data_IF_105598826623
#
_entry.id   IF_105598826623
#
_cell.length_a   1.000
_cell.length_b   1.000
_cell.length_c   1.000
_cell.angle_alpha   90.00
_cell.angle_beta   90.00
_cell.angle_gamma   90.00
#
_symmetry.space_group_name_H-M   'P 1'
#
loop_
_entity.id
_entity.type
_entity.pdbx_description
1 polymer ?
#
# COMPACT_ATOMS: atom_id res chain seq x y z
N UNK A 1 -35.01 -8.66 -24.89
CA UNK A 1 -34.12 -6.87 -25.04
C UNK A 1 -33.80 -6.91 -23.77
N UNK A 2 -32.63 -7.47 -23.33
CA UNK A 2 -32.12 -7.66 -22.04
C UNK A 2 -31.35 -6.71 -21.51
N UNK A 3 -31.51 -5.49 -20.89
CA UNK A 3 -30.63 -4.63 -20.53
C UNK A 3 -29.89 -4.91 -19.48
N UNK A 4 -28.09 -5.02 -19.87
CA UNK A 4 -27.85 -5.61 -19.24
C UNK A 4 -27.47 -4.32 -18.05
N UNK A 5 -27.44 -5.57 -17.08
CA UNK A 5 -27.25 -5.03 -15.73
C UNK A 5 -26.32 -3.91 -15.53
N UNK A 6 -26.86 -2.45 -15.22
CA UNK A 6 -25.84 -1.45 -15.27
C UNK A 6 -25.04 -1.66 -13.54
N UNK A 7 -23.92 -2.05 -13.75
CA UNK A 7 -23.04 -2.51 -12.88
C UNK A 7 -22.39 -0.78 -12.84
N UNK A 8 -22.79 -0.49 -11.16
CA UNK A 8 -22.56 1.08 -10.20
C UNK A 8 -21.00 1.04 -10.77
N UNK A 9 -20.50 1.07 -12.17
CA UNK A 9 -19.07 1.72 -11.76
C UNK A 9 -18.77 2.97 -11.43
N UNK A 10 -18.52 2.75 -10.48
CA UNK A 10 -17.49 3.92 -9.63
C UNK A 10 -16.60 4.50 -9.98
N UNK A 11 -16.86 6.08 -10.70
CA UNK A 11 -15.97 7.15 -10.92
C UNK A 11 -15.17 6.85 -10.13
N UNK A 12 -14.03 7.08 -10.60
CA UNK A 12 -12.75 7.64 -9.80
C UNK A 12 -12.38 8.55 -9.95
N UNK A 13 -11.43 8.81 -8.87
CA UNK A 13 -10.88 10.37 -8.28
C UNK A 13 -9.56 10.73 -9.21
N UNK A 14 -9.09 11.50 -9.10
CA UNK A 14 -7.73 12.06 -9.99
C UNK A 14 -7.05 11.60 -8.92
N UNK A 15 -6.91 10.94 -7.59
CA UNK A 15 -5.73 10.22 -6.59
C UNK A 15 -5.74 8.81 -7.34
N UNK A 16 -7.39 8.37 -7.06
CA UNK A 16 -7.19 6.83 -8.12
C UNK A 16 -6.46 6.85 -9.20
N UNK A 17 -6.60 7.35 -10.38
CA UNK A 17 -6.08 7.38 -11.07
C UNK A 17 -4.89 7.59 -11.13
N UNK A 18 -4.06 8.98 -10.44
CA UNK A 18 -2.57 9.27 -10.21
C UNK A 18 -1.77 8.13 -9.99
N UNK A 19 -2.32 7.39 -8.66
CA UNK A 19 -2.19 6.01 -7.90
C UNK A 19 -1.57 4.90 -9.20
N UNK A 20 -3.05 4.80 -10.06
CA UNK A 20 -2.98 3.91 -11.01
C UNK A 20 -1.65 4.05 -12.50
N UNK A 21 -1.42 5.34 -12.43
CA UNK A 21 -0.41 5.44 -13.51
C UNK A 21 1.01 5.71 -13.18
N UNK A 22 1.23 5.77 -11.59
CA UNK A 22 1.91 6.13 -10.68
C UNK A 22 2.56 7.41 -11.17
N UNK A 23 1.80 8.15 -11.01
CA UNK A 23 2.19 9.98 -11.26
C UNK A 23 1.62 10.43 -9.96
N UNK A 24 2.47 11.91 -9.97
CA UNK A 24 1.51 13.10 -9.04
C UNK A 24 0.15 13.18 -9.36
N UNK A 25 -0.47 13.51 -8.20
CA UNK A 25 -2.35 14.19 -8.45
C UNK A 25 -2.16 15.50 -9.53
N UNK A 26 -1.17 16.30 -9.22
CA UNK A 26 -1.47 17.40 -10.51
C UNK A 26 -1.46 16.99 -11.52
N UNK A 27 -0.46 16.19 -12.07
CA UNK A 27 -0.10 15.91 -13.08
C UNK A 27 -1.33 15.17 -13.59
N UNK A 28 -2.19 14.59 -13.41
CA UNK A 28 -3.60 13.68 -13.79
C UNK A 28 -4.53 15.16 -13.67
N UNK A 29 -4.69 15.99 -12.68
CA UNK A 29 -5.63 17.24 -13.15
C UNK A 29 -5.01 18.07 -13.90
N UNK A 30 -3.66 18.52 -14.06
CA UNK A 30 -3.23 19.55 -15.92
C UNK A 30 -3.72 18.58 -16.69
N UNK A 31 -3.33 17.16 -17.07
CA UNK A 31 -3.87 16.67 -17.80
C UNK A 31 -5.64 16.80 -18.09
N UNK A 32 -6.51 16.20 -17.09
CA UNK A 32 -7.98 16.21 -17.05
C UNK A 32 -8.46 18.18 -17.48
N UNK A 33 -7.66 18.87 -17.38
CA UNK A 33 -7.77 20.00 -17.62
C UNK A 33 -7.81 20.31 -19.16
N UNK A 34 -6.43 19.90 -19.36
CA UNK A 34 -6.19 19.86 -20.75
C UNK A 34 -6.90 19.49 -21.51
N UNK A 35 -7.39 18.42 -21.57
CA UNK A 35 -8.40 17.48 -22.45
C UNK A 35 -9.24 17.61 -21.58
N UNK A 36 -9.90 18.33 -21.65
CA UNK A 36 -11.36 18.53 -20.88
C UNK A 36 -11.99 16.98 -19.98
N UNK A 37 -11.47 16.64 -19.54
CA UNK A 37 -12.56 15.05 -18.85
C UNK A 37 -13.68 15.85 -18.31
N UNK A 38 -14.50 15.24 -18.70
CA UNK A 38 -15.91 14.99 -17.82
C UNK A 38 -15.69 14.31 -16.28
N UNK A 39 -16.03 14.97 -15.70
CA UNK A 39 -16.60 15.07 -13.95
C UNK A 39 -17.86 15.15 -13.56
N UNK A 40 -18.09 14.39 -12.22
CA UNK A 40 -18.78 14.78 -11.49
C UNK A 40 -17.92 15.60 -10.49
N UNK A 41 -18.75 16.47 -9.32
CA UNK A 41 -18.14 17.10 -8.46
C UNK A 41 -19.19 16.49 -7.14
N UNK A 42 -18.85 15.88 -6.44
CA UNK A 42 -19.56 15.12 -5.01
C UNK A 42 -19.05 16.48 -3.46
N UNK A 43 -19.72 16.72 -2.89
CA UNK A 43 -19.80 17.59 -1.43
C UNK A 43 -19.15 16.84 -0.67
N UNK A 44 -17.71 16.94 -0.36
CA UNK A 44 -17.54 15.92 0.93
C UNK A 44 -16.64 17.05 2.37
N UNK A 45 -16.72 16.22 3.12
CA UNK A 45 -15.68 16.70 4.17
C UNK A 45 -14.62 17.62 3.83
N UNK A 46 -14.81 18.87 4.06
CA UNK A 46 -13.33 19.44 3.71
C UNK A 46 -13.02 19.80 1.80
N UNK A 47 -14.01 19.70 1.52
CA UNK A 47 -14.74 20.58 -0.07
C UNK A 47 -15.14 19.78 -1.11
N UNK A 48 -15.10 20.10 -2.33
CA UNK A 48 -15.75 19.01 -3.22
C UNK A 48 -14.78 18.66 -4.21
N UNK A 49 -15.15 17.17 -4.23
CA UNK A 49 -14.49 16.21 -4.49
C UNK A 49 -15.02 15.51 -6.08
N UNK A 50 -13.54 15.96 -7.19
CA UNK A 50 -14.11 15.58 -8.32
C UNK A 50 -13.77 14.18 -8.76
N UNK A 51 -14.84 13.78 -9.31
CA UNK A 51 -14.72 12.16 -10.05
C UNK A 51 -15.01 11.92 -11.25
N UNK A 52 -14.06 11.30 -12.05
CA UNK A 52 -14.21 10.92 -13.51
C UNK A 52 -14.75 10.14 -14.46
N UNK A 53 -15.61 10.41 -15.74
CA UNK A 53 -16.55 9.34 -16.42
C UNK A 53 -15.02 8.33 -17.06
N UNK A 54 -15.41 7.17 -16.46
CA UNK A 54 -14.33 6.45 -16.93
C UNK A 54 -14.73 5.79 -18.43
N UNK A 55 -15.86 6.27 -19.04
CA UNK A 55 -15.74 5.54 -20.35
C UNK A 55 -15.15 6.91 -21.00
N UNK A 56 -15.56 7.85 -21.03
CA UNK A 56 -14.65 9.97 -21.75
C UNK A 56 -13.46 9.34 -21.21
N UNK A 57 -12.33 8.83 -20.25
CA UNK A 57 -11.16 8.87 -20.42
C UNK A 57 -10.08 7.73 -21.24
N UNK A 58 -9.29 8.70 -21.18
CA UNK A 58 -8.54 8.45 -22.37
C UNK A 58 -8.77 6.85 -22.47
N UNK A 59 -7.68 6.20 -23.38
CA UNK A 59 -7.78 4.68 -23.94
C UNK A 59 -6.65 4.08 -22.54
N UNK A 60 -5.68 4.95 -22.56
CA UNK A 60 -4.65 4.07 -21.85
C UNK A 60 -4.76 4.50 -20.53
N UNK A 61 -5.24 5.65 -20.03
CA UNK A 61 -5.47 5.74 -18.89
C UNK A 61 -6.22 5.31 -17.77
N UNK A 62 -7.98 4.72 -19.38
CA UNK A 62 -8.88 3.66 -18.35
C UNK A 62 -7.91 2.24 -18.46
N UNK A 63 -7.51 1.84 -19.17
CA UNK A 63 -6.72 0.63 -19.27
C UNK A 63 -5.79 0.34 -17.66
N UNK A 64 -5.35 1.15 -17.74
CA UNK A 64 -4.23 0.96 -16.10
C UNK A 64 -4.91 1.24 -15.22
N UNK A 65 -6.07 2.01 -15.08
CA UNK A 65 -6.52 2.61 -13.68
C UNK A 65 -7.55 0.89 -13.51
N UNK A 66 -8.07 0.69 -14.73
CA UNK A 66 -8.85 -0.82 -14.57
C UNK A 66 -7.77 -2.27 -14.14
N UNK A 67 -6.88 -1.97 -14.56
CA UNK A 67 -5.82 -2.86 -14.27
C UNK A 67 -5.56 -2.37 -12.74
N UNK A 68 -4.79 -1.50 -11.95
CA UNK A 68 -4.59 -1.19 -10.95
C UNK A 68 -6.40 -1.48 -9.98
N UNK A 69 -7.55 -1.50 -10.28
CA UNK A 69 -8.67 -1.26 -9.49
C UNK A 69 -8.43 -3.47 -9.52
N UNK A 70 -8.15 -4.04 -10.37
CA UNK A 70 -8.34 -5.44 -10.35
C UNK A 70 -7.35 -6.02 -9.70
N UNK A 71 -6.34 -5.67 -9.54
CA UNK A 71 -4.91 -5.45 -8.91
C UNK A 71 -5.47 -5.61 -7.04
N UNK A 72 -5.68 -4.71 -6.90
CA UNK A 72 -6.24 -4.02 -5.42
C UNK A 72 -7.17 -4.96 -4.80
N UNK A 73 -8.45 -4.71 -6.21
CA UNK A 73 -9.62 -5.70 -5.55
C UNK A 73 -9.12 -7.31 -5.26
N UNK A 74 -8.34 -7.67 -5.49
CA UNK A 74 -7.79 -8.70 -5.38
C UNK A 74 -6.38 -9.42 -4.14
N UNK A 75 -6.15 -7.68 -3.92
CA UNK A 75 -5.22 -7.99 -2.74
C UNK A 75 -5.55 -6.59 -1.98
N UNK A 76 -6.37 -7.40 -0.51
CA UNK A 76 -6.66 -6.00 0.77
C UNK A 76 -5.25 -6.26 1.36
N UNK A 77 -4.07 -6.71 1.53
CA UNK A 77 -3.45 -7.40 2.24
C UNK A 77 -1.42 -7.26 1.99
N UNK A 78 -1.55 -7.88 0.51
CA UNK A 78 0.42 -7.84 0.09
C UNK A 78 1.18 -7.16 1.02
N UNK A 79 0.76 -5.97 1.23
CA UNK A 79 2.13 -5.17 1.98
C UNK A 79 2.50 -5.88 3.44
N UNK A 80 1.05 -6.28 4.12
CA UNK A 80 1.44 -7.19 5.36
C UNK A 80 2.39 -8.34 5.06
N UNK A 81 2.06 -8.93 3.88
CA UNK A 81 2.56 -10.05 3.77
C UNK A 81 4.06 -10.16 4.11
N UNK A 82 4.35 -9.86 3.08
CA UNK A 82 5.95 -9.19 2.84
C UNK A 82 6.47 -8.73 4.23
N UNK A 83 5.74 -7.58 4.67
CA UNK A 83 6.63 -7.55 6.10
C UNK A 83 6.52 -8.19 7.42
N UNK A 84 5.47 -9.13 7.41
CA UNK A 84 5.00 -10.38 8.33
C UNK A 84 6.49 -10.94 8.42
N UNK A 85 6.93 -11.86 7.31
CA UNK A 85 7.82 -12.50 6.92
C UNK A 85 9.50 -11.77 7.23
N UNK A 86 9.29 -10.80 7.13
CA UNK A 86 10.90 -9.63 7.81
C UNK A 86 10.72 -9.47 9.09
N UNK A 87 9.42 -9.70 9.84
CA UNK A 87 9.40 -9.37 11.25
C UNK A 87 9.70 -10.53 11.83
N UNK A 88 9.69 -11.94 11.50
CA UNK A 88 9.97 -13.08 12.26
C UNK A 88 11.05 -13.59 11.90
N UNK A 89 12.51 -13.17 11.00
CA UNK A 89 13.64 -13.01 10.92
C UNK A 89 14.57 -12.47 11.86
N UNK A 90 13.60 -10.98 12.06
CA UNK A 90 14.05 -10.22 13.18
C UNK A 90 14.30 -10.37 14.35
N UNK A 91 12.58 -11.05 14.91
CA UNK A 91 12.56 -11.97 15.97
C UNK A 91 13.47 -13.07 16.52
N UNK A 92 13.31 -13.74 15.27
CA UNK A 92 14.71 -15.13 15.67
C UNK A 92 16.48 -15.06 15.22
N UNK A 93 16.81 -13.23 15.30
CA UNK A 93 17.98 -12.63 15.65
C UNK A 93 18.10 -12.42 16.87
N UNK A 94 16.89 -11.44 17.24
CA UNK A 94 16.66 -11.16 18.48
C UNK A 94 17.12 -12.52 19.50
N UNK A 95 16.49 -13.39 19.59
CA UNK A 95 16.49 -14.60 20.47
C UNK A 95 17.82 -15.19 20.10
N UNK A 96 18.55 -15.31 19.47
CA UNK A 96 19.86 -15.91 19.17
C UNK A 96 21.10 -14.93 20.21
N UNK A 97 20.27 -14.03 19.44
CA UNK A 97 21.26 -13.01 20.37
C UNK A 97 21.03 -12.94 22.09
N UNK A 98 19.87 -12.73 22.33
CA UNK A 98 19.51 -13.22 23.83
C UNK A 98 20.42 -14.44 24.53
N UNK A 99 20.58 -15.31 23.55
CA UNK A 99 20.75 -16.54 24.17
C UNK A 99 22.60 -16.61 24.13
N UNK A 100 23.08 -15.72 23.47
CA UNK A 100 24.24 -15.85 22.97
C UNK A 100 24.90 -14.60 24.50
N UNK A 101 24.32 -13.77 24.71
CA UNK A 101 24.41 -13.11 26.09
C UNK A 101 24.33 -13.80 27.25
N UNK A 102 22.92 -14.89 27.55
CA UNK A 102 23.02 -15.53 27.96
C UNK A 102 24.23 -16.45 28.53
N UNK A 103 24.46 -16.74 27.89
CA UNK A 103 25.66 -17.82 28.14
C UNK A 103 26.96 -17.21 28.39
N UNK A 104 27.57 -15.97 27.50
CA UNK A 104 28.39 -15.48 28.16
C UNK A 104 28.46 -14.69 29.56
N UNK A 105 27.15 -14.21 29.91
CA UNK A 105 27.50 -13.62 31.20
C UNK A 105 27.56 -14.89 32.17
N UNK A 106 26.72 -16.26 32.00
CA UNK A 106 27.06 -17.80 32.52
C UNK A 106 28.70 -17.58 33.07
N UNK A 107 29.35 -17.50 31.86
CA UNK A 107 30.89 -18.23 31.81
C UNK A 107 31.91 -17.19 32.51
N UNK A 108 30.80 -15.73 32.40
CA UNK A 108 31.49 -14.53 33.37
C UNK A 108 31.46 -14.76 34.79
N UNK A 109 30.26 -15.15 35.24
CA UNK A 109 29.85 -15.38 36.35
C UNK A 109 30.39 -16.68 36.96
N UNK A 110 30.61 -18.01 36.10
CA UNK A 110 31.76 -19.12 36.60
C UNK A 110 33.18 -18.77 36.65
N UNK A 111 33.55 -17.81 35.56
CA UNK A 111 34.83 -17.58 36.48
C UNK A 111 35.16 -16.58 36.94
N UNK A 112 34.18 -15.73 37.65
CA UNK A 112 34.36 -14.83 38.88
C UNK A 112 34.56 -15.86 39.91
N UNK A 113 33.88 -16.62 39.68
CA UNK A 113 33.68 -17.77 41.12
C UNK A 113 34.64 -18.10 41.37
N UNK A 114 35.24 -18.63 40.40
CA UNK A 114 36.69 -19.57 40.44
C UNK A 114 37.79 -18.60 40.84
N UNK A 115 37.89 -17.25 40.65
CA UNK A 115 38.61 -16.28 41.37
C UNK A 115 38.30 -15.94 42.63
N UNK A 116 37.26 -16.29 43.11
CA UNK A 116 37.22 -15.83 44.75
C UNK A 116 37.21 -16.54 45.52
N UNK A 117 37.71 -17.84 45.41
CA UNK A 117 38.68 -19.42 46.30
C UNK A 117 39.84 -19.21 46.92
N UNK A 118 40.48 -17.90 46.45
CA UNK A 118 41.88 -17.81 46.60
C UNK A 118 41.79 -16.15 48.05
#
# INVERSE_FOLDING_TARGET
MGALKSTTEKWPTAREIAEALEVHVTSVQRRATKENWPYQETTVRGGQLRRYNPATLPRAVRLLWRKHKKENAAHPNHQMEALLGTVEELQAFILIQKNIMRKAMRLVADCRREFSMD
#
